data_IF_821657314065
#
_entry.id   IF_821657314065
#
_cell.length_a   1.000
_cell.length_b   1.000
_cell.length_c   1.000
_cell.angle_alpha   90.00
_cell.angle_beta   90.00
_cell.angle_gamma   90.00
#
_symmetry.space_group_name_H-M   'P 1'
#
loop_
_entity.id
_entity.type
_entity.pdbx_description
1 polymer ?
#
# COMPACT_ATOMS: atom_id res chain seq x y z
N UNK A 1 -16.38 -0.41 -4.47
CA UNK A 1 -15.60 -0.88 -5.05
C UNK A 1 -14.68 -0.98 -3.91
N UNK A 2 -13.70 -1.92 -3.03
CA UNK A 2 -13.02 -1.85 -2.31
C UNK A 2 -11.77 -2.13 -2.95
N UNK A 3 -10.36 -1.22 -2.28
CA UNK A 3 -9.31 -1.22 -2.88
C UNK A 3 -8.15 -2.03 -1.95
N UNK A 4 -7.88 -2.83 -1.87
CA UNK A 4 -6.72 -3.33 -0.76
C UNK A 4 -5.40 -2.48 -1.15
N UNK A 5 -4.71 -1.83 0.13
CA UNK A 5 -3.55 -1.39 -0.20
C UNK A 5 -2.39 -2.02 0.86
N UNK A 6 -1.74 -2.50 0.39
CA UNK A 6 -0.72 -3.51 0.88
C UNK A 6 0.28 -2.37 1.23
N UNK A 7 1.14 -2.29 2.67
CA UNK A 7 2.32 -1.56 2.66
C UNK A 7 3.35 -2.72 3.19
N UNK A 8 4.44 -1.67 2.64
CA UNK A 8 6.26 -2.73 3.43
C UNK A 8 6.86 -1.87 3.76
N UNK A 9 7.85 -2.18 4.85
CA UNK A 9 9.06 -1.18 4.94
C UNK A 9 9.81 -1.57 4.01
N UNK A 10 10.42 -0.65 3.18
CA UNK A 10 11.63 -0.78 2.74
C UNK A 10 12.84 -0.40 4.20
N UNK A 11 13.28 -1.28 4.64
CA UNK A 11 14.23 -1.30 5.86
C UNK A 11 15.42 -0.89 5.28
N UNK A 12 16.38 0.08 6.15
CA UNK A 12 17.31 0.77 5.87
C UNK A 12 18.88 0.46 5.33
N UNK A 13 18.56 -1.45 4.71
CA UNK A 13 19.31 -1.81 4.54
C UNK A 13 19.07 -2.35 2.80
N UNK A 14 18.32 -1.95 2.42
CA UNK A 14 17.32 -2.57 0.69
C UNK A 14 16.77 -3.73 0.80
N UNK A 15 16.48 -4.54 2.27
CA UNK A 15 15.97 -5.62 2.20
C UNK A 15 14.37 -5.17 2.12
N UNK A 16 13.44 -5.30 1.21
CA UNK A 16 11.88 -4.97 1.33
C UNK A 16 11.00 -6.25 2.46
N UNK A 17 10.68 -5.33 3.70
CA UNK A 17 9.53 -6.48 4.41
C UNK A 17 8.66 -6.99 3.53
N UNK A 18 8.33 -8.09 3.79
CA UNK A 18 6.82 -8.75 3.02
C UNK A 18 5.36 -7.61 3.79
N UNK A 19 4.91 -7.84 1.76
CA UNK A 19 3.72 -7.07 1.86
C UNK A 19 2.90 -6.85 3.33
N UNK A 20 2.71 -5.85 4.10
CA UNK A 20 1.30 -6.06 4.77
C UNK A 20 0.01 -5.37 4.50
N UNK A 21 -1.13 -5.84 4.75
CA UNK A 21 -2.21 -5.11 4.55
C UNK A 21 -2.53 -4.22 5.13
N UNK A 22 -1.96 -2.74 4.76
CA UNK A 22 -2.10 -1.23 5.60
C UNK A 22 -3.90 -1.06 5.20
N UNK A 23 -5.02 -1.72 5.05
CA UNK A 23 -6.58 -1.75 4.88
C UNK A 23 -6.95 -1.86 3.87
N UNK A 24 -8.30 -1.73 3.77
CA UNK A 24 -9.05 -1.61 2.17
C UNK A 24 -9.97 -0.45 2.38
N UNK A 25 -9.52 0.20 1.37
CA UNK A 25 -10.34 1.63 1.08
C UNK A 25 -11.28 1.76 -0.01
N UNK A 26 -12.24 2.64 -0.05
CA UNK A 26 -13.64 2.59 -0.81
C UNK A 26 -12.88 3.69 -1.23
N UNK A 27 -12.14 5.02 -1.57
CA UNK A 27 -11.69 5.51 -2.26
C UNK A 27 -10.39 4.93 -3.05
N UNK A 28 -10.48 5.44 -4.06
CA UNK A 28 -9.59 5.17 -5.63
C UNK A 28 -8.42 6.20 -5.59
N UNK A 29 -8.91 7.35 -4.91
CA UNK A 29 -7.77 8.90 -5.21
C UNK A 29 -7.21 9.20 -3.89
N UNK A 30 -7.90 8.69 -2.59
CA UNK A 30 -7.06 9.42 -1.59
C UNK A 30 -7.26 8.12 -0.61
N UNK A 31 -6.20 7.81 -0.01
CA UNK A 31 -5.91 6.69 1.56
C UNK A 31 -4.86 7.21 2.10
N UNK A 32 -5.92 7.56 2.94
CA UNK A 32 -4.85 7.92 4.73
C UNK A 32 -4.19 6.96 5.64
N UNK A 33 -3.14 6.66 5.60
CA UNK A 33 -2.57 5.60 6.32
C UNK A 33 -1.64 5.96 7.22
N UNK A 34 -2.43 6.07 8.45
CA UNK A 34 -1.58 6.41 10.00
C UNK A 34 -1.11 5.52 10.55
N UNK A 35 -0.27 6.03 11.64
CA UNK A 35 0.48 4.67 12.41
C UNK A 35 1.93 4.45 11.97
N UNK A 36 2.30 5.15 10.88
CA UNK A 36 3.62 4.94 9.83
C UNK A 36 4.85 5.77 10.68
N UNK A 37 5.72 4.76 10.91
CA UNK A 37 7.48 5.10 11.54
C UNK A 37 7.68 6.69 10.73
N UNK A 38 8.09 7.65 11.33
CA UNK A 38 9.26 8.38 10.53
C UNK A 38 9.84 7.70 10.08
N UNK A 39 10.69 8.48 9.35
CA UNK A 39 12.31 8.16 9.17
C UNK A 39 12.16 6.78 8.35
N UNK A 40 11.33 6.14 8.14
CA UNK A 40 10.61 5.09 7.28
C UNK A 40 10.49 4.59 5.78
N UNK A 41 11.07 4.51 4.90
CA UNK A 41 10.87 4.40 3.56
C UNK A 41 10.22 3.24 3.35
N UNK A 42 8.63 3.62 2.93
CA UNK A 42 7.39 2.98 2.93
C UNK A 42 7.15 2.35 1.49
N UNK A 43 7.03 1.42 0.92
CA UNK A 43 6.43 1.19 -0.65
C UNK A 43 5.02 0.68 -0.31
N UNK A 44 4.04 1.30 -1.00
CA UNK A 44 2.08 1.44 -1.36
C UNK A 44 2.32 0.54 -2.41
N UNK A 45 1.20 -0.41 -2.78
CA UNK A 45 0.60 -0.35 -3.71
C UNK A 45 -1.29 -0.61 -3.92
N UNK A 46 -1.81 -0.57 -4.98
CA UNK A 46 -2.51 -0.38 -4.97
C UNK A 46 -3.41 -1.31 -5.83
N UNK A 47 -4.64 -1.74 -5.70
CA UNK A 47 -5.00 -2.83 -6.86
C UNK A 47 -7.04 -2.07 -6.31
N UNK A 48 -7.51 -2.69 -7.45
CA UNK A 48 -9.02 -2.40 -7.51
C UNK A 48 -9.96 -4.02 -7.14
N UNK A 49 -10.66 -3.82 -5.69
CA UNK A 49 -11.47 -5.35 -6.23
C UNK A 49 -12.96 -4.53 -5.91
N UNK A 50 -13.47 -4.93 -7.77
CA UNK A 50 -14.77 -5.00 -8.48
C UNK A 50 -16.15 -6.17 -7.94
N UNK A 51 -16.99 -5.81 -8.12
CA UNK A 51 -17.90 -6.91 -8.08
C UNK A 51 -18.42 -7.99 -8.48
N UNK A 52 -18.35 -9.52 -8.26
CA UNK A 52 -18.76 -10.54 -8.33
C UNK A 52 -17.20 -10.92 -9.11
N UNK A 53 -16.43 -10.25 -9.68
CA UNK A 53 -15.24 -10.88 -11.09
C UNK A 53 -14.12 -10.79 -10.81
N UNK A 54 -13.63 -10.44 -9.27
CA UNK A 54 -12.02 -10.44 -8.75
C UNK A 54 -11.06 -9.28 -8.62
N UNK A 55 -9.73 -10.13 -8.87
CA UNK A 55 -8.82 -8.55 -8.56
C UNK A 55 -8.27 -8.18 -9.67
N UNK A 56 -8.33 -6.83 -9.57
CA UNK A 56 -7.24 -6.31 -10.83
C UNK A 56 -5.59 -6.77 -10.80
N UNK A 57 -4.56 -6.59 -11.80
CA UNK A 57 -3.19 -6.11 -11.49
C UNK A 57 -2.78 -5.31 -10.67
N UNK A 58 -1.71 -5.52 -9.92
CA UNK A 58 -1.20 -4.38 -8.84
C UNK A 58 -0.69 -2.94 -9.41
N UNK A 59 -0.90 -2.28 -9.39
CA UNK A 59 -0.79 -0.68 -9.36
C UNK A 59 1.27 -0.66 -9.34
N UNK A 60 1.88 -0.03 -10.14
CA UNK A 60 3.20 0.07 -9.79
C UNK A 60 3.28 0.54 -8.25
N UNK A 61 4.57 0.24 -7.63
CA UNK A 61 4.71 0.61 -6.18
C UNK A 61 5.04 1.69 -6.03
N UNK A 62 4.65 2.45 -5.56
CA UNK A 62 5.23 3.95 -4.87
C UNK A 62 5.74 3.98 -3.67
N UNK A 63 7.14 4.45 -3.31
CA UNK A 63 7.87 4.33 -2.29
C UNK A 63 7.69 5.95 -1.87
N UNK A 64 7.35 5.94 -0.52
CA UNK A 64 7.49 7.68 -0.40
C UNK A 64 8.19 7.45 1.45
N UNK A 65 8.87 8.30 1.53
CA UNK A 65 9.68 8.26 3.01
C UNK A 65 8.68 9.14 3.55
N UNK A 66 8.30 8.69 5.51
CA UNK A 66 7.59 9.36 5.99
C UNK A 66 8.43 10.52 6.61
N UNK A 67 8.01 11.75 6.64
CA UNK A 67 8.96 12.54 7.27
C UNK A 67 8.99 12.61 8.66
#
# INVERSE_FOLDING_TARGET
MCVPVPERTLGAGGTPSPWQNAGLFTNSRSMTINDLTPGTTYAFQVRAVGGSTGYTDWSNPVAHMCP
#
